data_IF_240991845276
#
_entry.id   IF_240991845276
#
_cell.length_a   1.000
_cell.length_b   1.000
_cell.length_c   1.000
_cell.angle_alpha   90.00
_cell.angle_beta   90.00
_cell.angle_gamma   90.00
#
_symmetry.space_group_name_H-M   'P 1'
#
loop_
_entity.id
_entity.type
_entity.pdbx_description
1 polymer ?
#
# COMPACT_ATOMS: atom_id res chain seq x y z
N UNK A 1 -28.75 -5.78 3.32
CA UNK A 1 -27.25 -5.71 3.51
C UNK A 1 -27.04 -4.11 3.93
N UNK A 2 -26.36 -3.93 5.26
CA UNK A 2 -25.99 -2.66 5.39
C UNK A 2 -24.30 -2.79 5.18
N UNK A 3 -23.77 -1.73 5.49
CA UNK A 3 -22.20 -1.91 5.37
C UNK A 3 -21.34 -2.53 6.32
N UNK A 4 -21.83 -2.92 7.69
CA UNK A 4 -20.88 -3.17 8.61
C UNK A 4 -21.29 -5.02 7.98
N UNK A 5 -22.80 -5.48 7.34
CA UNK A 5 -22.52 -7.00 6.97
C UNK A 5 -21.88 -7.46 5.77
N UNK A 6 -21.38 -6.25 4.75
CA UNK A 6 -20.90 -6.55 3.45
C UNK A 6 -19.53 -6.40 4.25
N UNK A 7 -18.52 -5.47 5.36
CA UNK A 7 -17.18 -5.76 5.99
C UNK A 7 -17.16 -7.09 6.15
N UNK A 8 -18.00 -7.77 7.37
CA UNK A 8 -17.97 -9.15 7.63
C UNK A 8 -17.91 -10.11 6.25
N UNK A 9 -18.70 -9.91 5.74
CA UNK A 9 -18.23 -10.70 3.98
C UNK A 9 -17.09 -10.62 3.76
N UNK A 10 -16.45 -9.38 3.38
CA UNK A 10 -15.68 -9.17 3.24
C UNK A 10 -13.98 -9.87 3.87
N UNK A 11 -14.39 -9.62 5.19
CA UNK A 11 -13.34 -10.85 6.06
C UNK A 11 -13.51 -11.66 5.98
N UNK A 12 -14.52 -12.51 5.76
CA UNK A 12 -14.74 -14.12 5.54
C UNK A 12 -14.13 -14.57 4.02
N UNK A 13 -14.74 -13.43 3.17
CA UNK A 13 -13.17 -14.06 2.28
C UNK A 13 -12.05 -13.44 1.90
N UNK A 14 -11.82 -12.41 2.81
CA UNK A 14 -10.52 -12.46 3.48
C UNK A 14 -9.87 -13.92 4.06
N UNK A 15 -10.36 -14.77 4.98
CA UNK A 15 -10.62 -15.71 5.37
C UNK A 15 -10.16 -17.25 4.35
N UNK A 16 -11.08 -17.50 3.46
CA UNK A 16 -10.78 -18.40 2.20
C UNK A 16 -10.01 -17.68 1.45
N UNK A 17 -9.28 -16.18 1.68
CA UNK A 17 -7.99 -16.01 0.78
C UNK A 17 -8.71 -15.73 -0.96
N UNK A 18 -10.35 -15.27 -1.08
CA UNK A 18 -10.54 -14.80 -1.69
C UNK A 18 -10.73 -13.35 -2.10
N UNK A 19 -9.18 -13.01 -2.60
CA UNK A 19 -9.02 -11.38 -2.46
C UNK A 19 -9.89 -10.78 -3.21
N UNK A 20 -10.84 -11.16 -4.37
CA UNK A 20 -11.43 -10.29 -5.33
C UNK A 20 -13.06 -10.01 -5.30
N UNK A 21 -12.96 -11.51 -4.25
CA UNK A 21 -15.11 -10.82 -3.24
C UNK A 21 -14.75 -9.86 -2.36
N UNK A 22 -13.80 -10.12 -1.42
CA UNK A 22 -13.45 -9.48 0.09
C UNK A 22 -13.37 -8.20 -0.73
N UNK A 23 -12.81 -7.81 -2.25
CA UNK A 23 -12.76 -6.59 -2.26
C UNK A 23 -13.83 -5.89 -3.16
N UNK A 24 -14.86 -6.53 -3.50
CA UNK A 24 -15.91 -6.65 -3.84
C UNK A 24 -16.95 -6.17 -3.03
N UNK A 25 -16.88 -7.02 -1.70
CA UNK A 25 -17.42 -7.06 -0.82
C UNK A 25 -17.04 -5.24 0.05
N UNK A 26 -15.94 -5.28 0.39
CA UNK A 26 -15.50 -3.61 1.08
C UNK A 26 -15.89 -2.51 0.44
N UNK A 27 -16.26 -2.19 -1.15
CA UNK A 27 -16.75 -1.46 -2.07
C UNK A 27 -18.25 -1.63 -2.11
N UNK A 28 -18.78 -2.78 -1.80
CA UNK A 28 -20.09 -2.45 -1.56
C UNK A 28 -20.16 -1.71 0.12
N UNK A 29 -19.73 -2.23 1.08
CA UNK A 29 -19.63 -1.27 2.43
C UNK A 29 -19.48 0.71 2.02
N UNK A 30 -18.31 0.50 1.67
CA UNK A 30 -18.28 1.95 0.95
C UNK A 30 -19.37 2.53 0.66
N UNK A 31 -20.41 2.18 -0.56
CA UNK A 31 -21.12 2.67 -0.90
C UNK A 31 -22.63 2.37 0.07
N UNK A 32 -22.89 1.74 1.18
CA UNK A 32 -23.61 1.83 2.40
C UNK A 32 -22.99 2.82 2.77
N UNK A 33 -22.01 3.18 3.36
CA UNK A 33 -21.84 4.74 4.48
C UNK A 33 -20.44 5.32 3.86
N UNK A 34 -20.31 6.05 2.58
CA UNK A 34 -19.17 6.89 2.25
C UNK A 34 -18.21 7.34 3.21
N UNK A 35 -19.18 7.40 4.64
CA UNK A 35 -19.00 8.19 5.80
C UNK A 35 -17.60 7.72 6.60
N UNK A 36 -17.98 6.25 5.93
CA UNK A 36 -17.10 5.23 7.35
C UNK A 36 -15.50 5.40 6.74
N UNK A 37 -14.59 5.78 7.23
CA UNK A 37 -13.11 5.61 6.98
C UNK A 37 -12.56 4.14 6.88
N UNK A 38 -13.58 3.20 7.98
CA UNK A 38 -13.06 2.10 8.20
C UNK A 38 -12.97 1.32 6.74
N UNK A 39 -14.53 1.40 5.79
CA UNK A 39 -14.81 0.56 4.67
C UNK A 39 -13.42 0.88 3.78
N UNK A 40 -12.97 2.63 3.67
CA UNK A 40 -11.84 2.80 2.95
C UNK A 40 -10.49 2.15 3.15
N UNK A 41 -10.22 1.74 4.78
CA UNK A 41 -9.51 1.39 5.28
C UNK A 41 -8.80 -0.22 4.55
N UNK A 42 -9.91 -1.36 4.81
CA UNK A 42 -9.86 -2.51 4.45
C UNK A 42 -10.00 -2.88 3.32
N UNK A 43 -10.69 -1.77 2.29
CA UNK A 43 -10.67 -1.64 0.74
C UNK A 43 -9.28 -1.75 0.60
N UNK A 44 -8.71 -0.62 1.34
CA UNK A 44 -6.78 0.02 0.57
C UNK A 44 -5.97 -1.11 1.37
N UNK A 45 -5.96 -1.88 2.26
CA UNK A 45 -5.14 -2.66 2.56
C UNK A 45 -5.23 -4.36 1.46
N UNK A 46 -6.51 -4.51 0.91
CA UNK A 46 -6.65 -5.33 0.26
C UNK A 46 -6.40 -5.26 -1.51
N UNK A 47 -6.32 -4.14 -1.72
CA UNK A 47 -5.83 -3.78 -3.06
C UNK A 47 -4.80 -3.68 -2.70
N UNK A 48 -3.82 -3.13 -1.54
CA UNK A 48 -2.54 -3.12 -1.78
C UNK A 48 -1.59 -4.87 -1.51
N UNK A 49 -2.66 -5.36 -1.24
CA UNK A 49 -2.12 -7.10 -1.08
C UNK A 49 -2.51 -7.77 -2.57
N UNK A 50 -3.15 -7.27 -3.32
CA UNK A 50 -3.41 -7.36 -4.52
C UNK A 50 -2.49 -6.79 -5.54
N UNK A 51 -1.32 -5.69 -5.10
CA UNK A 51 -0.64 -5.00 -6.02
C UNK A 51 -1.01 -3.81 -6.86
N UNK A 52 -2.43 -4.03 -6.45
CA UNK A 52 -3.16 -2.90 -7.15
C UNK A 52 -2.72 -1.38 -6.93
N UNK A 53 -1.37 -1.06 -6.45
CA UNK A 53 -1.12 0.13 -5.48
C UNK A 53 -1.78 1.38 -5.82
N UNK A 54 -1.97 2.21 -7.25
CA UNK A 54 -2.46 3.44 -7.32
C UNK A 54 -4.08 3.67 -6.57
N UNK A 55 -4.96 2.13 -6.96
CA UNK A 55 -6.62 2.39 -6.35
C UNK A 55 -6.07 1.88 -4.19
N UNK A 56 -5.16 1.51 -4.25
CA UNK A 56 -4.77 1.05 -2.67
C UNK A 56 -4.67 2.64 -2.15
N UNK A 57 -3.70 3.24 -2.83
CA UNK A 57 -3.52 4.67 -2.38
C UNK A 57 -4.35 5.61 -2.20
N UNK A 58 -5.43 5.72 -3.05
CA UNK A 58 -6.51 6.60 -3.55
C UNK A 58 -7.51 6.71 -1.94
N UNK A 59 -8.00 5.12 -1.95
CA UNK A 59 -8.39 4.37 -0.83
C UNK A 59 -8.15 4.89 -0.04
N UNK A 60 -7.02 4.44 0.56
CA UNK A 60 -5.91 4.87 2.16
C UNK A 60 -5.92 6.44 2.32
N UNK A 61 -5.68 7.02 1.20
CA UNK A 61 -5.81 8.59 1.57
C UNK A 61 -7.27 9.11 2.11
N UNK A 62 -8.25 8.23 1.59
CA UNK A 62 -10.24 8.63 1.75
C UNK A 62 -10.25 8.75 3.33
N UNK A 63 -9.57 7.04 4.21
CA UNK A 63 -9.05 7.22 5.49
C UNK A 63 -8.90 7.94 6.03
N UNK A 64 -7.35 8.62 5.60
CA UNK A 64 -6.89 9.27 6.53
C UNK A 64 -7.77 10.91 6.51
N UNK A 65 -8.23 10.89 5.11
CA UNK A 65 -9.34 12.36 5.10
C UNK A 65 -10.56 12.34 6.35
N UNK A 66 -11.25 11.09 6.24
CA UNK A 66 -11.92 11.03 6.90
C UNK A 66 -11.62 10.87 8.88
N UNK A 67 -10.93 10.76 8.72
CA UNK A 67 -10.49 10.21 10.15
C UNK A 67 -8.72 10.31 10.52
N UNK A 68 -8.11 11.90 10.20
CA UNK A 68 -7.18 12.13 10.53
C UNK A 68 -5.96 12.04 11.66
N UNK A 69 -6.85 11.55 12.84
CA UNK A 69 -5.91 11.27 13.96
C UNK A 69 -5.66 9.87 14.37
N UNK A 70 -6.24 8.78 13.57
CA UNK A 70 -6.13 7.75 13.32
C UNK A 70 -4.82 7.17 12.79
N UNK A 71 -3.92 6.76 13.62
CA UNK A 71 -2.37 6.51 13.60
C UNK A 71 -2.44 5.16 12.32
N UNK A 72 -3.28 4.38 12.93
CA UNK A 72 -3.27 3.03 11.89
C UNK A 72 -3.26 3.71 10.25
N UNK A 73 -4.49 4.38 9.98
CA UNK A 73 -4.62 5.19 8.63
C UNK A 73 -3.90 5.38 7.71
N UNK A 74 -2.49 6.35 8.84
CA UNK A 74 -1.33 7.36 8.38
C UNK A 74 -0.45 5.91 8.23
N UNK A 75 -0.49 4.76 8.80
CA UNK A 75 0.90 4.20 9.17
C UNK A 75 0.41 2.91 6.90
N UNK A 76 -0.86 2.75 7.80
CA UNK A 76 -1.18 1.97 5.91
C UNK A 76 -1.20 2.80 4.66
N UNK A 77 -1.35 4.15 5.19
CA UNK A 77 -0.61 4.89 3.78
C UNK A 77 0.63 4.86 3.65
N UNK A 78 1.29 5.14 4.41
CA UNK A 78 2.80 5.03 4.08
C UNK A 78 3.65 3.92 3.82
N UNK A 79 3.03 2.31 4.18
CA UNK A 79 3.14 1.33 3.93
C UNK A 79 2.76 0.81 2.07
N UNK A 80 1.84 1.59 1.53
CA UNK A 80 1.62 1.72 0.28
C UNK A 80 2.39 2.57 -0.52
N UNK A 81 2.16 3.66 0.00
CA UNK A 81 3.14 4.85 -0.33
C UNK A 81 4.84 4.17 -0.85
N UNK A 82 5.11 3.20 0.60
CA UNK A 82 6.87 2.49 0.37
C UNK A 82 6.75 1.60 -0.98
N UNK A 83 5.73 0.77 -0.60
CA UNK A 83 5.47 -0.29 -1.82
C UNK A 83 5.49 0.42 -3.75
N UNK A 84 4.70 1.47 -3.84
CA UNK A 84 4.81 2.60 -5.14
C UNK A 84 6.23 2.82 -5.23
N UNK A 85 7.07 3.37 -3.96
CA UNK A 85 8.46 3.76 -4.01
C UNK A 85 9.08 2.55 -4.15
N UNK A 86 9.35 1.17 -4.06
CA UNK A 86 9.54 0.07 -4.43
C UNK A 86 9.65 0.11 -5.69
N UNK A 87 8.10 -0.07 -6.63
CA UNK A 87 8.11 -0.27 -8.11
C UNK A 87 8.37 0.41 -8.74
N UNK A 88 8.35 1.77 -8.25
CA UNK A 88 9.63 2.94 -9.17
C UNK A 88 11.12 2.76 -9.36
N UNK A 89 11.14 2.32 -7.71
CA UNK A 89 12.82 2.11 -7.85
C UNK A 89 13.03 1.03 -9.05
N UNK A 90 12.40 -0.23 -9.25
CA UNK A 90 12.82 -1.36 -10.08
C UNK A 90 12.29 -0.63 -11.22
N UNK A 91 11.54 0.39 -11.73
CA UNK A 91 11.39 0.90 -13.08
C UNK A 91 13.11 1.85 -13.67
N UNK A 92 13.30 2.43 -12.53
CA UNK A 92 14.64 3.25 -12.60
C UNK A 92 15.88 2.51 -13.44
N UNK A 93 15.39 1.20 -11.92
CA UNK A 93 16.48 0.20 -12.64
C UNK A 93 16.79 -0.08 -14.03
N UNK A 94 15.86 -0.67 -14.19
CA UNK A 94 14.94 -1.36 -15.46
C UNK A 94 15.72 -0.56 -16.91
N UNK A 95 15.52 1.20 -16.34
CA UNK A 95 15.75 2.32 -17.46
C UNK A 95 17.35 2.68 -17.30
N UNK A 96 17.95 1.98 -16.46
CA UNK A 96 19.86 1.55 -15.83
C UNK A 96 19.60 3.26 -14.81
N UNK A 97 18.93 3.85 -14.76
CA UNK A 97 19.04 4.75 -13.78
C UNK A 97 19.32 4.39 -12.13
N UNK A 98 20.60 4.07 -11.91
CA UNK A 98 20.23 3.47 -10.34
C UNK A 98 20.64 5.11 -9.37
N UNK A 99 20.51 5.99 -9.69
CA UNK A 99 21.10 6.99 -9.03
C UNK A 99 18.97 7.15 -7.97
N UNK A 100 18.50 7.07 -9.09
CA UNK A 100 17.02 7.45 -8.85
C UNK A 100 16.34 6.06 -8.38
N UNK A 101 16.72 5.22 -8.63
CA UNK A 101 16.44 3.86 -7.91
C UNK A 101 17.06 4.07 -6.28
N UNK A 102 18.32 4.22 -6.23
CA UNK A 102 18.90 3.96 -4.95
C UNK A 102 18.02 5.45 -3.57
N UNK A 103 17.57 6.15 -3.98
CA UNK A 103 16.69 7.63 -3.69
C UNK A 103 15.40 6.93 -3.50
N UNK A 104 14.88 5.63 -4.47
CA UNK A 104 13.43 5.46 -4.43
C UNK A 104 12.99 4.25 -3.13
N UNK A 105 14.18 3.30 -2.79
CA UNK A 105 14.73 3.06 -2.09
C UNK A 105 14.93 3.46 -0.33
N UNK A 106 15.75 3.81 -0.72
CA UNK A 106 16.12 4.87 0.42
C UNK A 106 14.47 5.81 0.91
N UNK A 107 14.02 6.33 0.34
CA UNK A 107 12.78 7.14 0.72
C UNK A 107 11.51 5.63 1.38
N UNK A 108 11.52 4.38 0.79
CA UNK A 108 10.92 3.46 0.62
C UNK A 108 11.13 3.01 2.45
N UNK A 109 12.29 2.79 2.87
CA UNK A 109 12.74 2.36 3.83
C UNK A 109 12.30 3.20 4.80
N UNK A 110 12.56 4.71 4.68
CA UNK A 110 12.23 5.96 5.71
C UNK A 110 10.43 5.65 5.97
N UNK A 111 9.40 5.84 4.97
CA UNK A 111 8.04 5.30 5.28
C UNK A 111 7.87 4.18 5.78
N UNK A 112 8.20 2.89 5.59
CA UNK A 112 8.31 1.41 5.99
C UNK A 112 9.70 0.47 5.93
N UNK A 113 10.14 1.10 7.35
CA UNK A 113 11.41 0.91 8.06
C UNK A 113 11.19 -0.91 8.22
N UNK A 114 10.09 -1.73 7.65
CA UNK A 114 10.06 -3.32 7.47
C UNK A 114 10.10 -3.57 6.37
N UNK A 115 10.05 -2.77 5.10
CA UNK A 115 9.95 -3.20 3.92
C UNK A 115 11.16 -3.85 3.06
N UNK A 116 11.45 -5.18 3.44
CA UNK A 116 12.20 -6.13 2.94
C UNK A 116 12.95 -6.04 1.36
N UNK A 117 11.89 -5.63 0.62
CA UNK A 117 12.31 -4.91 -0.81
C UNK A 117 12.93 -4.10 -1.16
N UNK A 118 12.27 -2.82 -0.09
CA UNK A 118 13.22 -1.87 0.06
C UNK A 118 14.32 -1.69 0.70
N UNK A 119 14.95 -2.23 1.50
CA UNK A 119 15.85 -2.78 2.50
C UNK A 119 17.18 -3.28 1.92
N UNK A 120 16.78 -4.57 0.88
CA UNK A 120 17.74 -5.14 -0.24
C UNK A 120 18.04 -4.36 -1.11
N UNK A 121 16.69 -3.68 -1.62
CA UNK A 121 17.24 -3.14 -3.31
C UNK A 121 18.27 -1.52 -2.65
N UNK A 122 17.93 -1.03 -1.59
CA UNK A 122 19.09 -0.21 -1.15
C UNK A 122 20.61 -0.11 -0.90
N UNK A 123 20.11 -1.60 -0.14
CA UNK A 123 21.95 -2.15 0.34
C UNK A 123 22.70 -2.48 -0.96
N UNK A 124 22.26 -3.16 -1.75
CA UNK A 124 22.15 -3.48 -3.29
C UNK A 124 23.17 -2.29 -3.78
N UNK A 125 22.41 -1.42 -4.01
CA UNK A 125 22.52 0.31 -4.59
C UNK A 125 23.83 0.43 -4.01
N UNK A 126 23.81 0.77 -2.84
CA UNK A 126 25.00 1.55 -2.22
C UNK A 126 26.08 0.53 -2.54
N UNK A 127 25.78 -0.80 -2.47
CA UNK A 127 27.97 -1.59 -2.76
C UNK A 127 28.17 -0.88 -4.02
N UNK A 128 27.29 -1.16 -5.06
CA UNK A 128 27.15 -0.75 -6.46
C UNK A 128 28.06 0.08 -6.43
N UNK A 129 27.09 1.40 -6.27
CA UNK A 129 27.62 3.01 -6.56
C UNK A 129 29.09 3.24 -5.82
N UNK A 130 29.22 2.30 -4.33
CA UNK A 130 30.64 2.52 -4.15
C UNK A 130 31.74 1.77 -4.61
N UNK A 131 31.57 0.93 -5.83
CA UNK A 131 32.39 0.26 -6.54
C UNK A 131 32.90 0.93 -7.62
N UNK A 132 31.80 1.95 -8.43
CA UNK A 132 32.04 2.45 -9.27
C UNK A 132 32.78 4.35 -8.92
N UNK A 133 32.95 4.12 -8.25
CA UNK A 133 33.59 5.71 -7.73
C UNK A 133 34.75 5.45 -7.03
#
# INVERSE_FOLDING_TARGET
MNGEDYLQEGYAYLYEQNFYRAEQSFLQAILCDPSNPEYYFHASVTMHRNQAYQKALQLAQISVELAPDCELYAQNLQEIVASILVQNAYRALSNGNKLQAAKDFAEACLRDPFNVEAFHGYEYLQHLLRRES
#
